data_IF_116675526160
#
_entry.id   IF_116675526160
#
_cell.length_a   1.000
_cell.length_b   1.000
_cell.length_c   1.000
_cell.angle_alpha   90.00
_cell.angle_beta   90.00
_cell.angle_gamma   90.00
#
_symmetry.space_group_name_H-M   'P 1'
#
loop_
_entity.id
_entity.type
_entity.pdbx_description
1 polymer ?
#
# COMPACT_ATOMS: atom_id res chain seq x y z
N UNK A 1 13.70 0.07 -12.25
CA UNK A 1 12.00 0.22 -12.25
C UNK A 1 11.81 -0.45 -10.75
N UNK A 2 11.15 0.70 -9.70
CA UNK A 2 11.64 0.71 -8.31
C UNK A 2 10.58 0.48 -7.44
N UNK A 3 10.02 -0.70 -6.42
CA UNK A 3 9.42 -1.04 -5.41
C UNK A 3 8.45 0.09 -5.04
N UNK A 4 7.06 -0.08 -4.90
CA UNK A 4 6.13 0.80 -4.29
C UNK A 4 5.05 0.65 -3.02
N UNK A 5 4.95 1.29 -2.12
CA UNK A 5 4.45 0.98 -1.21
C UNK A 5 3.14 1.71 -0.55
N UNK A 6 1.99 1.39 -0.84
CA UNK A 6 0.15 1.99 -0.88
C UNK A 6 -0.43 1.37 0.63
N UNK A 7 -1.15 2.44 0.95
CA UNK A 7 -2.31 1.65 2.11
C UNK A 7 -3.45 3.16 1.45
N UNK A 8 -5.01 1.93 1.06
CA UNK A 8 -5.52 1.72 1.85
C UNK A 8 -6.38 0.26 1.86
N UNK A 9 -7.07 -0.52 2.69
CA UNK A 9 -7.25 -0.56 4.14
C UNK A 9 -6.34 -2.40 4.55
N UNK A 10 -5.29 -1.80 3.58
CA UNK A 10 -4.63 -2.94 3.83
C UNK A 10 -2.78 -2.29 3.65
N UNK A 11 -1.28 -2.62 3.91
CA UNK A 11 -0.43 -2.35 3.36
C UNK A 11 0.31 -3.21 2.80
N UNK A 12 0.62 -2.48 1.33
CA UNK A 12 0.87 -3.30 -0.15
C UNK A 12 2.11 -3.14 -0.30
N UNK A 13 3.12 -3.74 -1.78
CA UNK A 13 4.19 -3.56 -2.22
C UNK A 13 3.59 -3.74 -3.57
N UNK A 14 4.11 -2.67 -4.52
CA UNK A 14 4.28 -3.45 -5.98
C UNK A 14 4.39 -2.91 -7.02
N UNK A 15 4.98 -3.35 -8.10
CA UNK A 15 6.19 -2.69 -8.90
C UNK A 15 4.88 -1.80 -9.88
N UNK A 16 3.80 -1.88 -10.09
CA UNK A 16 3.04 -0.70 -10.46
C UNK A 16 1.93 -0.44 -9.88
N UNK A 17 2.11 0.66 -9.08
CA UNK A 17 0.91 0.81 -8.11
C UNK A 17 -0.45 0.85 -8.65
N UNK A 18 -0.29 1.90 -10.34
CA UNK A 18 -1.50 2.17 -10.91
C UNK A 18 -2.41 1.16 -11.15
N UNK A 19 -1.82 -0.21 -11.69
CA UNK A 19 -2.30 -1.21 -11.91
C UNK A 19 -2.94 -1.96 -11.23
N UNK A 20 -2.23 -2.08 -9.86
CA UNK A 20 -2.69 -2.38 -8.46
C UNK A 20 -3.86 -1.93 -7.86
N UNK A 21 -3.61 -0.87 -7.45
CA UNK A 21 -4.71 0.60 -7.39
C UNK A 21 -6.51 -0.04 -8.53
N UNK A 22 -6.10 0.01 -9.80
CA UNK A 22 -6.78 -0.20 -10.49
C UNK A 22 -8.00 -1.49 -10.80
N UNK A 23 -6.92 -3.08 -10.00
CA UNK A 23 -7.45 -4.12 -9.75
C UNK A 23 -8.17 -4.29 -8.38
N UNK A 24 -8.07 -3.16 -7.71
CA UNK A 24 -8.13 -3.28 -6.16
C UNK A 24 -9.74 -3.18 -6.91
N UNK A 25 -10.04 -1.72 -7.43
CA UNK A 25 -11.40 -1.35 -7.71
C UNK A 25 -11.99 -1.92 -8.48
N UNK A 26 -11.38 -3.00 -9.40
CA UNK A 26 -12.24 -3.65 -10.38
C UNK A 26 -12.66 -5.25 -10.09
N UNK A 27 -11.26 -5.54 -8.98
CA UNK A 27 -11.73 -7.15 -8.57
C UNK A 27 -12.11 -7.34 -7.05
N UNK A 28 -11.91 -6.12 -6.30
CA UNK A 28 -12.74 -6.36 -5.24
C UNK A 28 -12.62 -7.23 -4.24
N UNK A 29 -11.51 -7.32 -3.95
CA UNK A 29 -11.20 -8.54 -3.25
C UNK A 29 -11.95 -8.45 -1.53
N UNK A 30 -12.03 -9.26 -0.73
CA UNK A 30 -12.83 -9.27 0.13
C UNK A 30 -12.96 -8.13 1.02
N UNK A 31 -11.58 -7.89 1.94
CA UNK A 31 -11.00 -6.72 2.56
C UNK A 31 -11.46 -5.24 1.91
N UNK A 32 -11.67 -5.02 0.53
CA UNK A 32 -11.82 -3.66 0.37
C UNK A 32 -13.07 -3.68 -0.49
N UNK A 33 -13.68 -4.88 -0.59
CA UNK A 33 -14.79 -4.55 -1.02
C UNK A 33 -15.96 -3.90 -0.12
N UNK A 34 -15.97 -3.90 1.24
CA UNK A 34 -16.77 -2.83 1.93
C UNK A 34 -16.37 -1.88 1.86
N UNK A 35 -15.73 -1.06 1.66
CA UNK A 35 -15.39 0.59 1.17
C UNK A 35 -15.79 1.28 0.16
N UNK A 36 -16.03 0.18 -0.60
CA UNK A 36 -16.54 0.61 -2.18
C UNK A 36 -16.08 1.58 -2.81
N UNK A 37 -16.27 3.15 -3.68
CA UNK A 37 -15.84 3.77 -4.02
C UNK A 37 -14.97 4.69 -2.99
N UNK A 38 -14.51 4.53 -2.10
CA UNK A 38 -13.94 5.20 -0.95
C UNK A 38 -12.34 4.66 -1.08
N UNK A 39 -11.76 4.40 -1.89
CA UNK A 39 -10.46 3.62 -2.00
C UNK A 39 -9.89 4.61 -2.08
N UNK A 40 -8.66 5.27 -1.07
CA UNK A 40 -8.15 6.88 -1.82
C UNK A 40 -6.65 5.87 -1.32
N UNK A 41 -5.35 6.09 -2.44
CA UNK A 41 -3.82 5.97 -1.62
C UNK A 41 -3.79 7.57 -0.89
N UNK A 42 -3.14 6.83 0.50
CA UNK A 42 -3.18 8.23 1.35
C UNK A 42 -1.47 8.34 1.63
N UNK A 43 -0.81 7.92 0.91
CA UNK A 43 0.53 7.39 1.26
C UNK A 43 0.96 6.83 0.71
N UNK A 44 2.46 7.21 -0.32
CA UNK A 44 3.35 5.81 -1.32
C UNK A 44 4.83 6.12 -1.17
N UNK A 45 5.74 5.27 -0.93
CA UNK A 45 7.07 5.50 -1.22
C UNK A 45 7.64 4.31 -2.02
N UNK A 46 8.46 4.92 -3.18
CA UNK A 46 8.99 4.50 -3.65
C UNK A 46 10.86 4.08 -3.37
N UNK A 47 11.24 2.95 -3.41
CA UNK A 47 12.23 2.20 -3.10
C UNK A 47 12.79 1.02 -4.24
N UNK A 48 14.08 1.84 -3.76
CA UNK A 48 15.21 1.10 -5.25
C UNK A 48 14.38 -0.67 -5.49
N UNK A 49 14.25 -1.31 -4.62
CA UNK A 49 14.30 -3.00 -4.68
C UNK A 49 13.17 -3.20 -3.85
N UNK A 50 12.29 -4.49 -4.35
CA UNK A 50 11.16 -5.07 -4.31
C UNK A 50 11.70 -5.69 -2.69
N UNK A 51 12.60 -6.05 -2.00
CA UNK A 51 12.79 -6.40 -1.17
C UNK A 51 12.80 -5.53 -0.13
N UNK A 52 13.12 -4.15 -0.22
CA UNK A 52 12.89 -2.78 0.91
C UNK A 52 11.47 -2.82 0.59
N UNK A 53 10.93 -2.62 0.02
CA UNK A 53 9.09 -2.41 -0.27
C UNK A 53 8.83 -3.75 0.38
N UNK A 54 9.24 -5.18 0.61
CA UNK A 54 8.50 -5.86 1.00
C UNK A 54 8.95 -5.63 2.73
N UNK A 55 10.00 -5.42 3.13
CA UNK A 55 10.85 -5.05 4.60
C UNK A 55 10.23 -4.25 5.18
N UNK A 56 10.10 -2.80 4.81
CA UNK A 56 9.14 -1.81 4.74
C UNK A 56 7.58 -1.94 5.11
N UNK A 57 6.81 -2.99 4.27
CA UNK A 57 5.45 -3.21 4.25
C UNK A 57 5.37 -4.41 5.82
N UNK A 58 6.79 -4.80 6.17
CA UNK A 58 6.36 -6.10 7.40
C UNK A 58 6.74 -5.27 8.43
N UNK A 59 7.45 -4.34 8.49
CA UNK A 59 8.08 -3.63 9.50
C UNK A 59 6.66 -2.70 9.96
N UNK A 60 6.10 -1.53 8.83
CA UNK A 60 4.59 -1.44 9.53
C UNK A 60 3.34 -1.77 9.39
N UNK A 61 3.37 -3.27 9.02
CA UNK A 61 2.21 -4.27 9.52
C UNK A 61 2.23 -4.95 10.70
N UNK A 62 3.83 -5.20 11.58
CA UNK A 62 3.66 -5.52 12.43
C UNK A 62 3.38 -4.32 13.71
N UNK A 63 3.90 -3.28 13.17
CA UNK A 63 3.31 -2.03 14.45
C UNK A 63 2.12 -1.32 14.65
N UNK A 64 1.25 -1.76 13.58
CA UNK A 64 -0.52 -1.99 13.38
C UNK A 64 -0.63 -0.34 13.74
N UNK A 65 -0.01 0.84 13.37
CA UNK A 65 0.32 1.94 13.57
C UNK A 65 -0.16 2.50 12.27
N UNK A 66 -1.41 3.43 12.16
CA UNK A 66 -1.61 3.37 10.59
C UNK A 66 -0.74 4.91 10.86
N UNK A 67 -0.84 5.90 11.33
CA UNK A 67 -0.59 6.89 11.51
C UNK A 67 1.22 7.38 11.28
N UNK A 68 1.85 6.43 12.20
CA UNK A 68 3.30 5.90 11.65
C UNK A 68 3.27 5.23 10.94
N UNK A 69 2.56 4.44 10.18
CA UNK A 69 2.89 4.38 8.86
C UNK A 69 2.83 5.13 7.58
N UNK A 70 1.55 5.88 7.54
CA UNK A 70 1.50 7.47 7.44
C UNK A 70 2.68 7.98 6.90
N UNK A 71 3.03 8.65 8.19
CA UNK A 71 4.48 9.07 8.72
C UNK A 71 5.55 8.92 7.83
N UNK A 72 5.93 7.31 7.99
CA UNK A 72 6.65 6.86 7.26
C UNK A 72 6.91 6.49 5.60
N UNK A 73 5.64 6.70 4.82
CA UNK A 73 5.84 6.27 3.80
C UNK A 73 5.73 7.85 2.99
N UNK A 74 5.52 8.83 3.82
CA UNK A 74 4.98 10.39 3.21
C UNK A 74 6.88 10.84 3.03
N UNK A 75 7.88 10.41 3.93
CA UNK A 75 9.54 11.50 3.77
C UNK A 75 9.95 9.77 2.75
#
# INVERSE_FOLDING_TARGET
>A
MVGSSILPPGIGSAVDLNSRFAQHLRSHPATTKRLGDSLEIVAKKEVPTLAEAQEIQRSLKRKKNLKLAIYHLQR
#
